data_IF_838790338911
#
_entry.id   IF_838790338911
#
_cell.length_a   1.000
_cell.length_b   1.000
_cell.length_c   1.000
_cell.angle_alpha   90.00
_cell.angle_beta   90.00
_cell.angle_gamma   90.00
#
_symmetry.space_group_name_H-M   'P 1'
#
loop_
_entity.id
_entity.type
_entity.pdbx_description
1 polymer ?
#
# COMPACT_ATOMS: atom_id res chain seq x y z
N UNK A 1 -15.61 -34.17 15.63
CA UNK A 1 -16.91 -34.59 14.85
C UNK A 1 -17.69 -34.37 14.21
N UNK A 2 -17.21 -34.62 13.03
CA UNK A 2 -18.49 -34.62 12.11
C UNK A 2 -19.88 -34.31 11.62
N UNK A 3 -20.35 -33.44 10.89
CA UNK A 3 -21.68 -33.93 10.18
C UNK A 3 -21.96 -33.30 8.83
N UNK A 4 -21.66 -34.74 7.61
CA UNK A 4 -21.58 -34.58 6.52
C UNK A 4 -22.51 -33.38 6.35
N UNK A 5 -22.10 -32.78 5.00
CA UNK A 5 -22.92 -32.61 3.76
C UNK A 5 -23.81 -33.41 3.48
N UNK A 6 -25.04 -33.44 3.19
CA UNK A 6 -26.08 -34.00 2.70
C UNK A 6 -26.22 -33.24 0.89
N UNK A 7 -25.86 -33.90 0.31
CA UNK A 7 -26.23 -33.12 -1.28
C UNK A 7 -27.58 -34.15 -1.97
N UNK A 8 -28.55 -33.75 -1.88
CA UNK A 8 -29.61 -34.56 -2.69
C UNK A 8 -29.63 -33.82 -4.24
N UNK A 9 -28.84 -34.90 -4.90
CA UNK A 9 -29.35 -34.73 -5.84
C UNK A 9 -30.52 -35.17 -6.30
N UNK A 10 -30.87 -34.77 -8.07
CA UNK A 10 -31.87 -35.05 -8.89
C UNK A 10 -33.56 -35.20 -8.24
N UNK A 11 -33.93 -34.08 -8.92
CA UNK A 11 -35.07 -34.29 -9.98
C UNK A 11 -35.41 -33.67 -11.18
N UNK A 12 -34.95 -35.28 -12.46
CA UNK A 12 -35.17 -34.00 -13.80
C UNK A 12 -36.98 -33.80 -14.19
N UNK A 13 -37.36 -32.85 -14.35
CA UNK A 13 -38.76 -32.39 -14.59
C UNK A 13 -39.03 -32.86 -15.64
N UNK A 14 -39.93 -34.28 -15.71
CA UNK A 14 -41.21 -34.38 -16.53
C UNK A 14 -42.07 -33.67 -17.34
N UNK A 15 -42.20 -33.47 -18.19
CA UNK A 15 -43.57 -32.34 -18.90
C UNK A 15 -44.77 -33.19 -18.31
N UNK A 16 -45.65 -32.82 -17.58
CA UNK A 16 -46.80 -33.07 -17.38
C UNK A 16 -47.70 -31.93 -16.60
N UNK A 17 -48.77 -31.61 -17.52
CA UNK A 17 -50.12 -30.89 -17.00
C UNK A 17 -50.40 -31.40 -15.46
N UNK A 18 -50.62 -30.70 -14.43
CA UNK A 18 -50.80 -30.98 -13.12
C UNK A 18 -50.69 -29.49 -12.37
N UNK A 19 -51.85 -29.02 -11.90
CA UNK A 19 -52.00 -28.12 -10.72
C UNK A 19 -51.16 -29.12 -9.45
N UNK A 20 -50.33 -28.70 -8.72
CA UNK A 20 -50.08 -28.65 -7.22
C UNK A 20 -49.07 -27.09 -6.50
N UNK A 21 -49.66 -27.31 -5.01
CA UNK A 21 -49.81 -25.87 -4.63
C UNK A 21 -48.55 -25.28 -4.64
N UNK A 22 -48.66 -24.03 -5.14
CA UNK A 22 -47.90 -22.98 -4.60
C UNK A 22 -47.25 -22.47 -3.19
N UNK A 23 -46.25 -23.13 -2.83
CA UNK A 23 -45.13 -22.74 -1.86
C UNK A 23 -46.14 -21.25 -1.51
N UNK A 24 -46.61 -20.67 -0.98
CA UNK A 24 -46.62 -19.32 -0.28
C UNK A 24 -45.75 -18.95 0.19
N UNK A 25 -44.88 -18.40 -1.07
CA UNK A 25 -43.66 -17.32 -0.48
C UNK A 25 -43.94 -16.14 0.08
N UNK A 26 -43.84 -15.67 1.28
CA UNK A 26 -44.10 -14.36 1.98
C UNK A 26 -42.99 -13.34 1.32
N UNK A 27 -42.95 -12.03 1.30
CA UNK A 27 -41.84 -11.15 1.76
C UNK A 27 -40.90 -11.05 2.22
N UNK A 28 -39.74 -11.77 2.27
CA UNK A 28 -38.89 -11.03 3.42
C UNK A 28 -38.49 -9.56 4.59
N UNK A 29 -39.32 -9.18 3.60
CA UNK A 29 -39.46 -7.15 4.21
C UNK A 29 -40.22 -7.55 5.09
N UNK A 30 -42.11 -7.76 4.77
CA UNK A 30 -42.87 -7.36 5.23
C UNK A 30 -44.07 -8.47 5.90
N UNK A 31 -43.49 -9.91 5.36
CA UNK A 31 -44.20 -10.88 5.14
C UNK A 31 -45.51 -11.18 4.66
N UNK A 32 -45.78 -9.96 3.81
CA UNK A 32 -47.01 -9.86 3.34
C UNK A 32 -47.04 -10.76 1.62
N UNK A 33 -47.89 -11.16 1.11
CA UNK A 33 -47.96 -11.89 -0.19
C UNK A 33 -47.55 -12.03 -1.20
N UNK A 34 -46.93 -12.46 -2.12
CA UNK A 34 -46.02 -12.19 -3.21
C UNK A 34 -47.15 -12.74 -4.59
N UNK A 35 -46.73 -12.06 -5.29
CA UNK A 35 -47.05 -12.20 -7.16
C UNK A 35 -46.13 -13.08 -7.75
N UNK A 36 -46.34 -13.85 -8.61
CA UNK A 36 -45.08 -14.40 -9.65
C UNK A 36 -44.43 -12.92 -11.01
N UNK A 37 -43.58 -12.82 -10.53
CA UNK A 37 -42.51 -11.50 -11.57
C UNK A 37 -41.84 -12.21 -12.50
N UNK A 38 -41.87 -13.26 -13.02
CA UNK A 38 -41.39 -13.93 -13.98
C UNK A 38 -39.77 -14.81 -13.59
N UNK A 39 -38.97 -15.11 -14.32
CA UNK A 39 -37.55 -16.01 -13.66
C UNK A 39 -36.51 -15.07 -14.32
N UNK A 40 -35.35 -15.22 -13.45
CA UNK A 40 -34.35 -14.53 -13.15
C UNK A 40 -33.09 -15.29 -14.80
N UNK A 41 -32.66 -14.17 -15.42
CA UNK A 41 -32.53 -14.34 -16.70
C UNK A 41 -31.08 -15.43 -16.80
N UNK A 42 -30.08 -15.18 -15.82
CA UNK A 42 -29.04 -15.33 -15.76
C UNK A 42 -29.29 -17.07 -14.59
N UNK A 43 -29.92 -17.22 -13.93
CA UNK A 43 -29.77 -18.56 -12.91
C UNK A 43 -31.61 -18.74 -13.18
N UNK A 44 -32.01 -18.81 -14.65
CA UNK A 44 -33.52 -19.60 -13.99
C UNK A 44 -34.48 -19.62 -13.14
N UNK A 45 -33.96 -18.81 -11.88
CA UNK A 45 -35.06 -18.81 -10.72
C UNK A 45 -36.08 -18.13 -10.84
N UNK A 46 -37.26 -18.56 -10.04
CA UNK A 46 -38.55 -17.51 -9.82
C UNK A 46 -38.30 -16.41 -9.09
N UNK A 47 -38.92 -15.40 -9.69
CA UNK A 47 -38.73 -14.14 -9.04
C UNK A 47 -40.54 -13.87 -8.36
N UNK A 48 -40.24 -12.85 -7.13
CA UNK A 48 -41.05 -12.95 -6.30
C UNK A 48 -41.14 -11.22 -6.41
N UNK A 49 -42.54 -10.69 -6.77
CA UNK A 49 -43.06 -9.19 -6.07
C UNK A 49 -44.29 -9.25 -5.11
N UNK A 50 -43.43 -8.28 -4.22
CA UNK A 50 -44.49 -8.48 -2.24
C UNK A 50 -45.54 -7.57 -3.30
N UNK A 51 -46.90 -7.49 -3.09
CA UNK A 51 -48.29 -7.11 -3.20
C UNK A 51 -48.47 -5.53 -2.43
N UNK A 52 -48.10 -5.92 -1.51
CA UNK A 52 -47.95 -4.19 -0.41
C UNK A 52 -47.47 -3.46 -1.38
N UNK A 53 -48.36 -2.29 -1.53
CA UNK A 53 -47.49 -1.43 -2.59
C UNK A 53 -46.76 -0.33 -2.09
N UNK A 54 -46.62 -0.33 -0.40
CA UNK A 54 -45.66 0.24 0.11
C UNK A 54 -44.19 -0.31 0.02
N UNK A 55 -44.27 -1.96 -0.04
CA UNK A 55 -43.12 -2.52 0.06
C UNK A 55 -42.55 -2.79 -1.53
N UNK A 56 -43.90 -3.35 -2.40
CA UNK A 56 -43.09 -3.42 -3.35
C UNK A 56 -42.11 -4.57 -4.24
N UNK A 57 -40.85 -5.40 -2.84
CA UNK A 57 -40.09 -5.84 -2.79
C UNK A 57 -39.92 -6.89 -4.05
N UNK A 58 -38.73 -6.82 -4.98
CA UNK A 58 -38.46 -8.06 -6.02
C UNK A 58 -37.66 -8.74 -5.12
N UNK A 59 -37.32 -10.54 -5.17
CA UNK A 59 -36.43 -11.13 -4.47
C UNK A 59 -36.74 -12.80 -4.81
N UNK A 60 -35.63 -13.53 -4.69
CA UNK A 60 -35.75 -14.51 -5.46
C UNK A 60 -35.34 -15.69 -4.24
N UNK A 61 -36.08 -16.65 -3.61
CA UNK A 61 -36.32 -17.40 -2.89
C UNK A 61 -34.61 -18.26 -2.35
N UNK A 62 -33.75 -18.04 -1.65
CA UNK A 62 -32.78 -18.70 -1.08
C UNK A 62 -31.39 -17.72 -1.49
N UNK A 63 -31.89 -16.60 -2.83
CA UNK A 63 -30.59 -15.67 -2.74
C UNK A 63 -30.13 -14.67 -1.88
N UNK A 64 -29.31 -14.85 -1.20
CA UNK A 64 -28.97 -13.85 -0.06
C UNK A 64 -29.03 -12.55 -0.80
N UNK A 65 -29.47 -11.35 0.19
CA UNK A 65 -29.74 -9.93 -0.33
C UNK A 65 -28.36 -9.82 -0.66
N UNK A 66 -28.19 -9.11 -2.08
CA UNK A 66 -26.70 -8.23 -2.33
C UNK A 66 -26.72 -7.21 -1.28
N UNK A 67 -25.42 -6.95 -0.43
CA UNK A 67 -25.33 -5.94 0.11
C UNK A 67 -25.45 -4.76 -0.37
N UNK A 68 -26.06 -3.62 -0.10
CA UNK A 68 -25.83 -2.45 -0.72
C UNK A 68 -24.07 -2.34 -0.73
N UNK A 69 -23.71 -2.10 -1.49
CA UNK A 69 -22.34 -1.27 -1.52
C UNK A 69 -21.98 -0.11 -0.47
N UNK A 70 -21.26 0.10 -0.27
CA UNK A 70 -21.41 1.89 0.97
C UNK A 70 -21.64 2.51 -0.05
N UNK A 71 -21.76 3.88 0.05
CA UNK A 71 -22.09 5.18 -1.10
C UNK A 71 -20.77 5.54 -0.21
N UNK A 72 -19.82 6.02 -0.60
CA UNK A 72 -18.54 7.08 -0.34
C UNK A 72 -19.03 8.65 -0.98
N UNK A 73 -19.58 9.11 0.02
CA UNK A 73 -19.39 10.35 -0.35
C UNK A 73 -18.15 11.63 -0.59
N UNK A 74 -18.24 11.72 -2.17
CA UNK A 74 -16.76 12.80 -1.93
C UNK A 74 -16.65 13.81 -1.06
N UNK A 75 -15.53 14.32 -0.13
CA UNK A 75 -15.76 15.12 0.62
C UNK A 75 -15.72 16.61 0.16
N UNK A 76 -15.13 16.76 -0.81
CA UNK A 76 -15.25 18.05 -1.63
C UNK A 76 -16.32 18.86 -2.35
N UNK A 77 -17.35 18.01 -2.72
CA UNK A 77 -18.45 18.47 -3.48
C UNK A 77 -20.01 17.25 -2.67
N UNK A 78 -20.09 16.31 -1.76
CA UNK A 78 -20.73 15.42 -1.64
C UNK A 78 -21.63 15.05 -2.70
N UNK A 79 -20.48 14.55 -3.89
CA UNK A 79 -21.52 13.67 -4.59
C UNK A 79 -20.66 12.54 -4.90
N UNK A 80 -21.53 11.24 -5.24
CA UNK A 80 -20.84 10.29 -4.86
C UNK A 80 -19.86 9.75 -5.76
N UNK A 81 -19.22 8.71 -4.38
CA UNK A 81 -17.53 8.17 -5.63
C UNK A 81 -17.78 6.75 -5.99
N UNK A 82 -16.62 6.12 -6.66
CA UNK A 82 -16.80 4.95 -7.43
C UNK A 82 -15.86 4.51 -7.46
N UNK A 83 -15.58 3.40 -7.64
CA UNK A 83 -14.39 2.61 -7.88
C UNK A 83 -13.74 2.55 -8.95
N UNK A 84 -12.30 3.30 -9.01
CA UNK A 84 -11.84 3.83 -10.23
C UNK A 84 -10.43 2.72 -10.33
N UNK A 85 -10.28 2.33 -9.48
CA UNK A 85 -9.09 1.79 -9.61
C UNK A 85 -8.34 0.88 -8.29
N UNK A 86 -8.02 -0.40 -8.65
CA UNK A 86 -7.46 -1.08 -7.31
C UNK A 86 -5.70 -0.48 -7.39
N UNK A 87 -5.26 -0.86 -6.02
CA UNK A 87 -3.91 0.15 -5.92
C UNK A 87 -3.59 -1.56 -5.02
N UNK A 88 -2.19 -1.24 -5.34
CA UNK A 88 -1.53 -2.23 -3.92
C UNK A 88 -1.92 -1.69 -2.70
N UNK A 89 -2.04 -2.43 -1.77
CA UNK A 89 -2.94 -1.97 -0.65
C UNK A 89 -3.83 -1.04 -0.22
N UNK A 90 -4.92 -0.73 -1.30
CA UNK A 90 -5.89 0.27 -1.56
C UNK A 90 -6.55 0.41 -2.74
N UNK A 91 -8.29 0.85 -2.21
CA UNK A 91 -9.47 1.11 -3.21
C UNK A 91 -9.05 2.57 -3.73
N UNK A 92 -8.74 2.92 -5.14
CA UNK A 92 -8.64 4.46 -5.35
C UNK A 92 -10.10 4.61 -5.72
N UNK A 93 -10.85 5.60 -5.34
CA UNK A 93 -12.04 6.09 -5.51
C UNK A 93 -12.00 7.13 -6.36
N UNK A 94 -12.66 7.90 -7.36
CA UNK A 94 -13.29 9.16 -7.98
C UNK A 94 -14.89 9.50 -7.70
N UNK A 95 -14.60 10.72 -7.86
CA UNK A 95 -15.62 11.74 -7.91
C UNK A 95 -17.03 11.49 -8.64
N UNK A 96 -18.32 11.47 -8.66
CA UNK A 96 -18.97 11.33 -10.21
C UNK A 96 -19.14 12.50 -10.84
N UNK A 97 -18.77 13.57 -10.86
CA UNK A 97 -18.74 15.24 -11.64
C UNK A 97 -17.72 15.25 -11.56
N UNK A 98 -16.67 14.32 -11.93
CA UNK A 98 -15.29 14.36 -12.59
C UNK A 98 -15.80 14.39 -14.34
N UNK A 99 -17.07 13.82 -14.79
CA UNK A 99 -17.53 14.21 -15.97
C UNK A 99 -18.15 15.30 -16.71
N UNK A 100 -18.19 16.43 -15.50
CA UNK A 100 -19.10 17.99 -15.70
C UNK A 100 -17.97 18.77 -16.19
N UNK A 101 -18.79 20.01 -16.44
CA UNK A 101 -17.81 20.63 -17.47
C UNK A 101 -17.76 21.81 -16.01
N UNK A 102 -16.82 22.94 -16.30
CA UNK A 102 -16.73 24.05 -16.23
C UNK A 102 -16.58 24.07 -14.05
N UNK A 103 -17.28 24.90 -13.94
CA UNK A 103 -17.33 25.01 -11.95
C UNK A 103 -17.98 23.65 -11.48
N UNK A 104 -18.23 23.03 -11.90
CA UNK A 104 -19.11 21.40 -11.18
C UNK A 104 -18.27 20.68 -11.24
N UNK A 105 -17.58 20.76 -12.18
CA UNK A 105 -16.16 19.36 -12.58
C UNK A 105 -15.14 19.14 -11.46
N UNK A 106 -15.65 18.01 -10.38
CA UNK A 106 -14.05 17.82 -9.41
C UNK A 106 -14.25 16.61 -9.77
N UNK A 107 -12.44 16.82 -9.94
CA UNK A 107 -11.59 15.50 -10.07
C UNK A 107 -10.81 14.55 -8.85
N UNK A 108 -11.75 15.35 -7.61
CA UNK A 108 -11.25 14.67 -6.45
C UNK A 108 -11.11 12.89 -6.37
N UNK A 109 -9.69 12.48 -6.56
CA UNK A 109 -9.79 10.95 -5.11
C UNK A 109 -9.13 10.92 -4.66
N UNK A 110 -9.75 9.80 -3.61
CA UNK A 110 -9.46 9.07 -2.34
C UNK A 110 -9.03 7.74 -2.73
N UNK A 111 -7.59 7.49 -1.54
CA UNK A 111 -7.71 5.97 -1.47
C UNK A 111 -8.44 5.79 -0.07
N UNK A 112 -8.92 4.27 0.17
CA UNK A 112 -9.29 3.57 1.23
C UNK A 112 -8.42 2.42 1.39
N UNK A 113 -8.45 1.77 2.51
CA UNK A 113 -7.64 0.48 2.38
C UNK A 113 -8.41 -0.52 1.96
N UNK A 114 -8.30 -1.82 2.20
CA UNK A 114 -8.62 -2.59 1.26
C UNK A 114 -9.56 -3.27 2.08
N UNK A 115 -10.61 -3.88 1.83
CA UNK A 115 -11.84 -4.43 2.76
C UNK A 115 -11.28 -5.48 3.83
N UNK A 116 -11.66 -4.90 4.94
CA UNK A 116 -11.05 -5.84 6.38
C UNK A 116 -9.65 -5.10 6.73
N UNK A 117 -9.38 -4.12 6.22
CA UNK A 117 -7.99 -3.70 6.92
C UNK A 117 -8.50 -2.16 7.23
N UNK A 118 -8.54 -1.37 8.53
CA UNK A 118 -8.95 -0.51 9.41
C UNK A 118 -7.61 0.36 8.71
N UNK A 119 -6.47 0.61 8.72
CA UNK A 119 -4.98 1.22 8.13
C UNK A 119 -4.93 1.24 7.32
N UNK A 120 -4.22 1.86 6.09
CA UNK A 120 -3.05 2.07 5.04
C UNK A 120 -1.64 0.63 5.50
N UNK A 121 -1.34 -0.26 5.04
CA UNK A 121 -0.10 -1.18 5.65
C UNK A 121 0.55 0.01 5.13
N UNK A 122 1.80 0.28 6.48
CA UNK A 122 3.42 0.85 6.25
C UNK A 122 4.32 -0.24 6.24
N UNK A 123 4.85 -0.29 5.33
CA UNK A 123 6.23 -1.40 5.09
C UNK A 123 6.91 -0.60 6.94
N UNK A 124 7.45 -2.12 7.50
CA UNK A 124 8.49 -2.08 8.78
C UNK A 124 9.72 -1.55 8.77
N UNK A 125 10.31 -1.95 7.25
CA UNK A 125 11.20 -1.64 7.12
C UNK A 125 12.24 -1.19 6.21
N UNK A 126 12.64 -0.18 6.12
CA UNK A 126 12.99 1.06 4.40
C UNK A 126 13.37 0.33 3.67
N UNK A 127 14.25 -0.84 3.64
CA UNK A 127 14.79 -1.52 2.41
C UNK A 127 14.15 -3.16 2.41
N UNK A 128 13.09 -2.97 3.02
CA UNK A 128 12.05 -4.23 2.69
C UNK A 128 12.24 -4.79 1.04
N UNK A 129 11.65 -3.70 0.27
CA UNK A 129 12.14 -3.93 -1.41
C UNK A 129 13.08 -4.58 -2.00
N UNK A 130 14.08 -4.58 -1.19
CA UNK A 130 15.68 -4.60 -1.36
C UNK A 130 16.24 -5.78 -0.74
N UNK A 131 15.27 -6.49 0.23
CA UNK A 131 15.80 -7.62 1.01
C UNK A 131 15.93 -8.81 0.00
N UNK A 132 14.97 -8.95 -0.78
CA UNK A 132 15.77 -10.38 -1.68
C UNK A 132 17.32 -10.24 -1.89
N UNK A 133 18.19 -9.39 -2.27
CA UNK A 133 19.23 -9.35 -2.51
C UNK A 133 20.55 -9.55 -1.69
N UNK A 134 20.34 -9.24 -0.08
CA UNK A 134 21.30 -9.22 0.55
C UNK A 134 21.39 -10.20 2.06
N UNK A 135 21.93 -11.33 1.61
CA UNK A 135 21.92 -12.15 2.61
C UNK A 135 22.62 -12.77 3.34
N UNK A 136 24.01 -11.97 3.36
CA UNK A 136 24.86 -12.41 3.93
C UNK A 136 25.48 -11.43 5.37
N UNK A 137 25.93 -12.33 6.40
CA UNK A 137 26.15 -11.24 7.73
C UNK A 137 27.39 -10.66 7.55
N UNK A 138 27.61 -9.40 8.06
CA UNK A 138 28.97 -9.02 8.21
C UNK A 138 29.42 -9.53 9.21
N UNK A 139 31.18 -9.93 9.54
CA UNK A 139 31.66 -10.54 10.61
C UNK A 139 32.62 -9.67 10.87
N UNK A 140 32.93 -8.69 11.70
CA UNK A 140 34.58 -8.58 11.42
C UNK A 140 35.52 -9.51 11.67
N UNK A 141 35.24 -10.42 12.94
CA UNK A 141 37.08 -11.68 12.81
C UNK A 141 36.36 -12.80 11.84
N UNK A 142 35.97 -12.83 10.65
CA UNK A 142 36.50 -13.47 9.98
C UNK A 142 36.91 -12.96 8.25
N UNK A 143 37.98 -12.05 8.68
CA UNK A 143 38.69 -11.41 7.72
C UNK A 143 40.12 -11.48 8.21
N UNK A 144 40.78 -11.45 6.33
CA UNK A 144 42.35 -11.40 6.66
C UNK A 144 43.23 -10.22 6.58
N UNK A 145 41.99 -9.15 6.67
CA UNK A 145 42.78 -7.81 7.64
C UNK A 145 42.15 -7.00 8.71
N UNK A 146 43.12 -6.62 9.43
CA UNK A 146 42.87 -5.90 10.44
C UNK A 146 41.34 -4.62 10.63
N UNK A 147 41.04 -5.14 11.87
CA UNK A 147 39.91 -3.99 11.97
C UNK A 147 39.83 -2.72 11.58
N UNK A 148 40.91 -1.86 11.41
CA UNK A 148 41.31 -0.75 11.24
C UNK A 148 41.77 -0.56 9.80
N UNK A 149 42.12 -1.27 9.02
CA UNK A 149 42.11 -1.51 7.47
C UNK A 149 40.63 -1.25 7.63
N UNK A 150 39.98 -2.26 7.45
CA UNK A 150 38.36 -2.50 6.79
C UNK A 150 37.57 -1.30 7.45
N UNK A 151 37.67 -0.90 8.30
CA UNK A 151 36.67 0.64 8.86
C UNK A 151 37.66 2.10 7.87
N UNK A 152 38.94 1.88 7.66
CA UNK A 152 39.18 3.17 6.83
C UNK A 152 38.70 2.31 5.40
N UNK A 153 38.15 1.50 4.85
CA UNK A 153 38.37 1.02 3.47
C UNK A 153 37.03 1.18 3.44
N UNK A 154 35.70 1.30 4.54
CA UNK A 154 34.65 1.43 4.49
C UNK A 154 34.08 3.26 4.56
N UNK A 155 35.14 3.71 5.61
CA UNK A 155 34.76 5.23 5.76
C UNK A 155 35.22 5.71 4.23
N UNK A 156 36.21 5.37 3.24
CA UNK A 156 36.68 5.51 1.48
C UNK A 156 35.24 5.41 0.15
N UNK A 157 34.71 4.24 0.99
CA UNK A 157 34.13 3.41 0.15
C UNK A 157 32.18 3.98 0.36
N UNK A 158 31.90 3.72 1.71
CA UNK A 158 30.72 3.92 1.67
C UNK A 158 30.50 5.64 2.78
N UNK A 159 31.12 5.80 3.21
CA UNK A 159 31.07 7.41 3.81
C UNK A 159 30.88 8.46 2.86
N UNK A 160 32.57 8.44 2.57
CA UNK A 160 32.68 9.42 1.21
C UNK A 160 32.26 8.93 -0.10
N UNK A 161 31.90 7.55 -0.22
CA UNK A 161 31.48 6.98 -1.83
C UNK A 161 32.69 6.85 -3.23
N UNK A 162 33.74 6.49 -2.49
CA UNK A 162 35.22 6.52 -3.83
C UNK A 162 34.68 4.96 -4.10
N UNK A 163 34.71 5.16 -6.01
CA UNK A 163 35.03 3.78 -6.12
C UNK A 163 35.56 2.86 -5.58
N UNK A 164 35.37 1.70 -5.23
CA UNK A 164 36.30 0.09 -4.58
C UNK A 164 37.77 0.25 -5.28
N UNK A 165 38.17 0.25 -6.38
CA UNK A 165 39.21 0.68 -6.86
C UNK A 165 40.21 1.90 -6.64
N UNK A 166 39.67 2.56 -6.39
CA UNK A 166 40.08 3.90 -5.77
C UNK A 166 40.53 3.63 -4.67
N UNK A 167 39.38 3.20 -3.64
CA UNK A 167 39.80 3.24 -2.42
C UNK A 167 41.23 2.11 -2.19
N UNK A 168 40.74 1.11 -2.87
CA UNK A 168 41.85 -0.10 -3.28
C UNK A 168 43.21 0.87 -3.39
N UNK A 169 43.44 1.70 -4.80
CA UNK A 169 44.88 2.21 -4.88
C UNK A 169 45.18 2.95 -4.09
N UNK A 170 44.39 3.81 -3.21
CA UNK A 170 44.47 4.61 -1.58
C UNK A 170 45.06 3.70 -0.59
N UNK A 171 44.51 2.42 -0.22
CA UNK A 171 44.67 1.71 0.63
C UNK A 171 46.18 0.90 0.60
N UNK A 172 46.49 1.03 -0.74
CA UNK A 172 47.90 0.77 -1.14
C UNK A 172 49.12 1.67 -1.12
N UNK A 173 48.67 2.20 -1.88
CA UNK A 173 49.29 3.92 -1.89
C UNK A 173 50.04 4.46 -0.68
N UNK A 174 48.86 4.97 -0.16
CA UNK A 174 49.21 5.42 1.44
C UNK A 174 49.14 5.18 2.82
N UNK A 175 48.57 3.74 3.03
CA UNK A 175 48.83 2.76 3.96
C UNK A 175 49.49 1.80 3.52
N UNK A 176 49.94 1.13 2.77
CA UNK A 176 50.51 0.20 2.41
C UNK A 176 49.87 -1.18 2.72
N UNK A 177 48.66 -0.90 2.51
CA UNK A 177 47.92 -2.38 2.72
C UNK A 177 47.32 -2.69 0.72
N UNK A 178 47.86 -3.71 0.97
CA UNK A 178 46.97 -4.83 -0.77
C UNK A 178 45.71 -5.36 0.05
N UNK A 179 44.45 -4.02 -0.46
CA UNK A 179 43.39 -5.03 -0.49
C UNK A 179 42.75 -4.87 -1.69
N UNK A 180 42.19 -5.66 -2.17
CA UNK A 180 41.51 -5.84 -3.97
C UNK A 180 40.15 -4.95 -3.73
N UNK A 181 40.14 -4.38 -4.89
CA UNK A 181 39.02 -3.71 -5.41
C UNK A 181 37.75 -4.66 -4.77
N UNK A 182 37.45 -5.83 -5.18
CA UNK A 182 36.71 -7.02 -5.27
C UNK A 182 36.55 -6.92 -3.27
N UNK A 183 37.57 -7.09 -2.47
CA UNK A 183 37.14 -7.25 -1.00
C UNK A 183 36.64 -5.45 -0.62
N UNK A 184 36.95 -4.54 -1.25
CA UNK A 184 36.49 -3.35 -0.39
C UNK A 184 35.00 -3.51 -1.10
N UNK A 185 34.57 -3.92 -2.36
CA UNK A 185 32.89 -3.76 -2.67
C UNK A 185 32.44 -5.29 -1.76
N UNK A 186 32.84 -6.50 -1.13
CA UNK A 186 32.19 -7.01 -0.57
C UNK A 186 32.28 -6.40 0.86
N UNK A 187 33.18 -5.71 1.39
CA UNK A 187 33.09 -5.14 3.08
C UNK A 187 32.01 -4.19 2.88
N UNK A 188 31.64 -3.17 1.94
CA UNK A 188 30.57 -2.37 1.48
C UNK A 188 29.60 -3.09 1.49
N UNK A 189 29.12 -3.59 0.76
CA UNK A 189 27.61 -4.31 0.54
C UNK A 189 27.37 -5.33 1.72
N UNK A 190 28.10 -5.82 2.90
CA UNK A 190 27.77 -6.46 3.57
C UNK A 190 27.74 -5.29 5.24
N UNK A 191 28.73 -4.73 5.00
CA UNK A 191 28.08 -3.33 5.82
C UNK A 191 27.44 -2.64 6.24
N UNK A 192 26.57 -2.42 4.95
CA UNK A 192 25.78 -1.67 4.71
C UNK A 192 24.19 -1.90 5.20
N UNK A 193 23.81 -3.62 5.63
CA UNK A 193 22.85 -4.32 6.40
C UNK A 193 23.14 -4.18 7.44
N UNK A 194 24.63 -3.91 8.07
CA UNK A 194 24.84 -3.56 9.77
C UNK A 194 24.65 -2.25 10.17
N UNK A 195 25.01 -1.32 9.34
CA UNK A 195 25.10 0.27 9.57
C UNK A 195 23.14 0.51 9.77
N UNK A 196 22.68 -0.18 8.60
CA UNK A 196 21.03 0.37 8.41
C UNK A 196 20.82 -0.31 9.75
N UNK A 197 20.82 -1.68 10.40
CA UNK A 197 20.69 -2.55 11.48
C UNK A 197 21.20 -1.95 13.36
N UNK A 198 22.62 -1.13 13.00
CA UNK A 198 22.94 -0.66 13.92
C UNK A 198 23.12 0.61 14.39
N UNK A 199 22.51 1.35 13.48
CA UNK A 199 22.47 2.82 13.03
C UNK A 199 20.78 2.98 13.56
N UNK A 200 20.59 3.10 14.76
CA UNK A 200 19.55 3.49 15.31
C UNK A 200 18.72 4.71 14.76
N UNK A 201 17.78 4.87 15.20
CA UNK A 201 17.13 6.47 14.67
C UNK A 201 17.90 7.44 15.39
N UNK A 202 18.36 8.25 14.49
CA UNK A 202 19.30 9.30 15.37
C UNK A 202 18.47 10.60 16.07
N UNK A 203 18.41 10.49 17.64
CA UNK A 203 17.68 11.39 17.81
C UNK A 203 17.79 13.01 17.30
N UNK A 204 16.61 13.07 16.71
CA UNK A 204 17.16 14.69 16.03
C UNK A 204 16.04 15.89 16.65
N UNK A 205 16.08 16.55 16.85
CA UNK A 205 15.51 18.19 17.08
C UNK A 205 13.99 18.16 16.85
N UNK A 206 13.22 18.63 17.38
CA UNK A 206 11.78 18.72 17.11
C UNK A 206 12.16 19.67 15.91
N UNK A 207 11.21 19.76 14.73
CA UNK A 207 11.75 20.26 13.53
C UNK A 207 10.19 20.94 13.36
N UNK A 208 10.20 21.95 12.32
CA UNK A 208 9.08 22.81 11.90
C UNK A 208 8.88 22.82 10.52
N UNK A 209 9.94 22.19 9.93
CA UNK A 209 9.83 21.61 8.60
C UNK A 209 10.31 20.37 8.01
N UNK A 210 9.60 19.76 7.20
CA UNK A 210 10.09 18.30 6.35
C UNK A 210 10.03 18.27 5.20
N UNK A 211 11.64 18.28 4.14
CA UNK A 211 11.34 18.31 2.92
C UNK A 211 11.31 17.05 2.65
N UNK A 212 10.71 16.63 1.57
CA UNK A 212 10.62 15.17 1.19
C UNK A 212 10.71 14.89 -0.62
N UNK A 213 11.75 14.12 -0.76
CA UNK A 213 11.94 14.41 -2.32
C UNK A 213 12.63 12.72 -2.04
N UNK A 214 12.47 12.40 -3.80
CA UNK A 214 12.78 11.35 -4.26
C UNK A 214 13.78 11.13 -5.81
N UNK A 215 14.73 9.96 -5.28
CA UNK A 215 15.93 10.13 -6.41
C UNK A 215 15.87 8.37 -7.16
N UNK A 216 15.56 9.01 -8.59
CA UNK A 216 15.58 7.55 -8.93
C UNK A 216 16.95 7.05 -10.07
N UNK A 217 17.61 5.73 -9.56
CA UNK A 217 18.62 5.20 -9.65
C UNK A 217 18.36 4.03 -10.53
N UNK A 218 19.26 3.76 -11.22
CA UNK A 218 19.15 1.96 -12.13
C UNK A 218 20.07 1.28 -11.09
N UNK A 219 20.12 0.04 -10.80
CA UNK A 219 20.27 -0.98 -9.65
C UNK A 219 20.35 -2.47 -10.84
N UNK A 220 21.05 -3.43 -11.29
CA UNK A 220 21.43 -4.24 -12.70
C UNK A 220 19.89 -4.10 -13.88
N UNK A 221 20.09 -2.35 -14.04
CA UNK A 221 19.00 -2.56 -15.13
C UNK A 221 18.12 -2.18 -14.67
N UNK A 222 17.57 -2.04 -13.61
CA UNK A 222 15.91 -1.98 -12.78
C UNK A 222 15.89 -0.59 -12.49
N UNK A 223 14.75 -0.07 -12.28
CA UNK A 223 14.60 1.43 -12.09
C UNK A 223 14.72 1.20 -10.38
N UNK A 224 15.40 1.97 -9.55
CA UNK A 224 14.81 2.03 -8.37
C UNK A 224 14.53 3.37 -7.49
N UNK A 225 14.22 3.52 -6.78
CA UNK A 225 13.96 5.20 -6.28
C UNK A 225 13.99 4.96 -4.81
N UNK A 226 14.98 5.70 -4.45
CA UNK A 226 15.16 6.41 -2.77
C UNK A 226 14.67 7.38 -2.63
N UNK A 227 13.29 7.06 -1.86
CA UNK A 227 12.42 7.94 -1.10
C UNK A 227 13.31 8.55 0.05
N UNK A 228 13.64 9.88 0.49
CA UNK A 228 14.16 10.86 1.56
C UNK A 228 13.13 11.78 1.87
N UNK A 229 12.94 11.37 3.44
CA UNK A 229 13.08 12.81 4.48
C UNK A 229 13.53 13.09 5.20
N UNK A 230 14.00 14.65 4.63
CA UNK A 230 14.56 15.61 5.39
C UNK A 230 14.66 16.40 6.03
N UNK A 231 15.34 16.87 7.16
CA UNK A 231 15.24 18.16 7.98
C UNK A 231 15.71 19.43 7.46
N UNK A 232 15.52 20.41 7.24
CA UNK A 232 16.58 21.57 6.58
C UNK A 232 17.48 21.93 7.94
N UNK A 233 16.83 21.92 9.28
CA UNK A 233 18.04 23.17 10.10
C UNK A 233 19.65 22.33 10.30
N UNK A 234 19.25 21.02 10.51
CA UNK A 234 20.33 20.54 10.67
C UNK A 234 20.59 19.76 9.53
N UNK A 235 20.24 19.56 8.30
CA UNK A 235 20.50 19.07 7.67
C UNK A 235 20.56 17.48 7.43
N UNK A 236 19.63 16.66 8.32
CA UNK A 236 19.35 15.31 8.54
C UNK A 236 18.17 14.79 8.09
N UNK A 237 18.68 13.58 7.81
CA UNK A 237 17.96 12.28 7.12
C UNK A 237 16.78 11.89 7.88
N UNK A 238 15.52 12.48 8.08
CA UNK A 238 14.79 11.91 9.10
C UNK A 238 14.07 10.15 9.00
N UNK A 239 14.05 9.88 7.75
CA UNK A 239 13.38 8.85 7.44
C UNK A 239 14.14 8.25 5.55
N UNK A 240 14.09 7.32 5.31
CA UNK A 240 14.57 6.88 3.85
C UNK A 240 13.26 5.74 3.61
N UNK A 241 13.61 5.84 2.29
CA UNK A 241 12.49 3.92 1.91
C UNK A 241 12.99 4.03 0.32
N UNK A 242 13.43 2.52 0.18
CA UNK A 242 13.70 1.89 -1.35
C UNK A 242 12.71 1.38 -2.07
N UNK A 243 12.20 1.61 -3.47
CA UNK A 243 11.12 1.16 -4.14
C UNK A 243 11.63 0.82 -5.06
N UNK A 244 10.78 -0.17 -5.76
CA UNK A 244 11.26 -0.52 -7.44
C UNK A 244 9.85 0.34 -8.33
N UNK A 245 9.10 1.02 -7.46
CA UNK A 245 8.41 2.25 -8.44
C UNK A 245 7.53 3.32 -7.48
N UNK A 246 7.47 4.05 -8.34
CA UNK A 246 7.56 5.57 -8.29
C UNK A 246 5.82 5.44 -7.84
N UNK A 247 5.17 5.36 -6.74
CA UNK A 247 4.18 5.19 -6.07
C UNK A 247 3.11 5.47 -4.60
N UNK A 248 2.17 6.05 -4.75
CA UNK A 248 1.81 6.21 -3.70
C UNK A 248 1.90 5.32 -2.41
N UNK A 249 2.34 4.24 -2.20
CA UNK A 249 2.40 3.62 -1.36
C UNK A 249 4.46 3.83 -0.59
N UNK A 250 4.78 4.37 -1.03
CA UNK A 250 6.37 4.47 -0.89
C UNK A 250 6.30 5.63 -0.49
N UNK A 251 5.69 6.38 -1.05
CA UNK A 251 5.43 8.37 -0.27
C UNK A 251 5.34 8.18 1.37
N UNK A 252 3.66 7.40 0.91
CA UNK A 252 2.98 7.12 2.89
C UNK A 252 4.23 6.52 3.65
N UNK A 253 5.22 5.41 2.66
CA UNK A 253 6.34 4.55 3.51
C UNK A 253 7.08 5.77 4.40
N UNK A 254 7.38 6.69 3.32
CA UNK A 254 9.03 7.45 3.93
C UNK A 254 8.40 8.59 5.06
N UNK A 255 6.71 9.37 4.76
CA UNK A 255 5.98 9.86 5.52
C UNK A 255 5.57 9.35 6.93
N UNK A 256 5.76 8.11 6.76
CA UNK A 256 5.35 7.35 8.18
C UNK A 256 6.89 7.05 8.52
N UNK A 257 7.57 7.10 8.69
CA UNK A 257 8.54 6.84 9.18
C UNK A 257 9.78 7.92 9.95
N UNK A 258 9.22 9.35 9.62
CA UNK A 258 9.88 10.15 10.44
C UNK A 258 9.85 9.94 11.70
N UNK A 259 10.43 11.02 12.69
CA UNK A 259 10.65 10.78 14.44
C UNK A 259 9.47 11.38 14.63
N UNK A 260 8.76 12.32 13.70
CA UNK A 260 7.43 13.25 14.07
C UNK A 260 6.11 12.10 13.97
N UNK A 261 5.54 11.95 15.10
CA UNK A 261 4.42 11.00 15.51
C UNK A 261 3.59 11.56 14.23
N UNK A 262 2.24 10.74 13.78
CA UNK A 262 1.53 11.22 12.58
C UNK A 262 1.11 12.21 13.32
N UNK A 263 0.03 12.02 14.51
CA UNK A 263 -0.56 13.29 15.26
C UNK A 263 0.10 14.80 15.67
N UNK A 264 1.16 14.71 14.86
CA UNK A 264 2.19 15.85 15.05
C UNK A 264 2.84 16.13 13.99
N UNK A 265 2.28 15.32 12.77
CA UNK A 265 2.80 15.91 11.58
C UNK A 265 1.70 16.79 10.62
N UNK A 266 0.29 17.10 11.27
CA UNK A 266 -0.16 18.35 10.76
C UNK A 266 0.70 19.57 11.25
N UNK A 267 1.26 19.86 12.40
CA UNK A 267 1.75 20.68 12.76
C UNK A 267 2.97 20.79 12.03
N UNK A 268 3.62 20.26 10.94
CA UNK A 268 4.91 20.74 10.43
C UNK A 268 4.67 21.00 9.13
N UNK A 269 5.58 21.78 8.79
CA UNK A 269 5.72 22.36 7.35
C UNK A 269 6.21 20.99 6.38
N UNK A 270 5.05 21.01 5.48
CA UNK A 270 5.70 19.60 4.59
C UNK A 270 6.15 20.42 3.10
N UNK A 271 7.76 20.44 2.69
CA UNK A 271 7.98 20.56 1.21
C UNK A 271 8.07 19.73 0.00
N UNK A 272 7.21 19.45 -0.23
CA UNK A 272 7.71 18.61 -1.50
C UNK A 272 8.05 19.26 -3.03
N UNK A 273 8.78 18.87 -4.08
CA UNK A 273 8.20 18.39 -5.39
C UNK A 273 7.05 18.74 -6.29
N UNK A 274 5.97 18.43 -5.85
CA UNK A 274 4.62 18.74 -6.57
C UNK A 274 4.09 17.60 -6.98
N UNK A 275 5.12 16.40 -6.88
CA UNK A 275 4.42 14.76 -6.82
C UNK A 275 3.31 14.47 -5.99
N UNK A 276 2.36 14.01 -7.25
CA UNK A 276 1.00 13.58 -6.98
C UNK A 276 1.09 12.47 -5.88
N UNK A 277 2.01 11.91 -5.82
CA UNK A 277 2.04 11.09 -4.62
C UNK A 277 2.24 11.30 -3.39
N UNK A 278 2.78 12.24 -3.32
CA UNK A 278 2.86 12.88 -1.94
C UNK A 278 1.43 13.49 -1.33
N UNK A 279 0.89 14.42 -2.20
CA UNK A 279 -0.44 14.88 -1.51
C UNK A 279 -1.53 13.48 -1.43
N UNK A 280 -1.60 12.42 -2.79
CA UNK A 280 -2.36 11.73 -2.23
C UNK A 280 -1.70 10.79 -0.90
N UNK A 281 -0.63 10.52 -0.59
CA UNK A 281 0.13 9.86 1.00
C UNK A 281 -0.74 10.56 1.70
N UNK A 282 -0.43 11.93 1.52
CA UNK A 282 -0.77 12.61 2.97
C UNK A 282 -2.49 12.69 3.33
N UNK A 283 -3.31 12.79 1.81
CA UNK A 283 -4.50 12.60 2.09
C UNK A 283 -5.02 11.05 2.90
N UNK A 284 -4.07 10.11 2.41
CA UNK A 284 -4.26 8.43 3.02
C UNK A 284 -3.85 8.73 4.74
N UNK A 285 -3.13 9.40 4.76
CA UNK A 285 -2.25 9.21 6.68
C UNK A 285 -3.16 10.33 7.07
N UNK A 286 -3.92 11.71 6.42
CA UNK A 286 -4.96 11.79 7.69
C UNK A 286 -6.27 11.52 7.81
N UNK A 287 -6.62 10.37 6.51
CA UNK A 287 -7.90 9.99 6.69
C UNK A 287 -8.58 9.32 7.88
N UNK A 288 -7.75 8.73 9.11
CA UNK A 288 -8.63 8.47 10.09
C UNK A 288 -8.75 10.07 11.12
N UNK A 289 -8.56 11.16 10.76
CA UNK A 289 -8.68 12.73 11.55
C UNK A 289 -9.75 13.22 10.41
N UNK A 290 -10.65 13.12 9.18
CA UNK A 290 -11.88 12.80 8.45
C UNK A 290 -12.74 12.23 9.15
#
# INVERSE_FOLDING_TARGET
MDNLLVVEKEQTVSKGKGNKPLNFVKCPRCAEETAYNGFHPATGLQKYKCKDPNCRCQFIPGLPHRPKEPRYPCPLCGAKMYIFKNIPGAIRLRCANYRKKGKERCTHKINIPLPGEEEFKVSKDPIEDLKKTVVSKFYWNKMDYSKETVSLALFFAAVIGLPANLTSFILSYLFRVNASHDSVTRWAKKSAISFHKNLGPLEVPKTESLHFDETGFKEDGRKTWLWLGMENTFNSIQGYHFSHRRATEYARNVLSRNQIPLNELNKVEIVTDGLWSYGSALGDLFYSSL
#
